data_IF_226981290387
#
_entry.id   IF_226981290387
#
_cell.length_a   1.000
_cell.length_b   1.000
_cell.length_c   1.000
_cell.angle_alpha   90.00
_cell.angle_beta   90.00
_cell.angle_gamma   90.00
#
_symmetry.space_group_name_H-M   'P 1'
#
loop_
_entity.id
_entity.type
_entity.pdbx_description
1 polymer ?
#
# COMPACT_ATOMS: atom_id res chain seq x y z
N UNK A 1 12.29 9.12 13.39
CA UNK A 1 11.76 10.80 13.28
C UNK A 1 10.89 10.96 12.21
N UNK A 2 10.84 11.79 11.60
CA UNK A 2 9.45 12.46 10.96
C UNK A 2 10.49 13.32 9.57
N UNK A 3 10.82 12.98 8.88
CA UNK A 3 11.49 13.91 7.45
C UNK A 3 10.59 14.53 6.71
N UNK A 4 10.93 15.50 5.60
CA UNK A 4 10.44 15.88 4.44
C UNK A 4 9.71 14.42 3.76
N UNK A 5 10.13 13.89 3.83
CA UNK A 5 9.25 12.89 2.43
C UNK A 5 8.19 12.29 4.09
N UNK A 6 8.31 12.49 5.21
CA UNK A 6 6.77 11.75 5.58
C UNK A 6 5.93 12.76 5.58
N UNK A 7 6.07 13.99 6.01
CA UNK A 7 5.54 15.28 5.76
C UNK A 7 4.81 15.25 4.55
N UNK A 8 5.56 15.08 3.39
CA UNK A 8 5.24 15.61 2.18
C UNK A 8 4.04 14.13 1.98
N UNK A 9 4.27 12.90 2.15
CA UNK A 9 3.57 12.01 2.18
C UNK A 9 1.92 12.32 2.91
N UNK A 10 2.01 12.43 3.92
CA UNK A 10 1.14 13.46 4.71
C UNK A 10 0.18 14.08 4.42
N UNK A 11 0.80 15.62 3.74
CA UNK A 11 -0.27 16.14 2.88
C UNK A 11 -0.83 15.96 1.03
N UNK A 12 -0.49 15.07 0.99
CA UNK A 12 -1.26 14.69 -0.43
C UNK A 12 -1.83 13.48 -0.04
N UNK A 13 -2.05 13.01 1.15
CA UNK A 13 -2.82 11.90 1.06
C UNK A 13 -4.21 12.45 2.30
N UNK A 14 -4.23 13.86 2.67
CA UNK A 14 -4.85 14.60 3.62
C UNK A 14 -5.65 15.11 2.44
N UNK A 15 -5.48 15.44 1.07
CA UNK A 15 -6.25 16.09 -0.06
C UNK A 15 -6.47 15.19 -1.09
N UNK A 16 -6.56 13.79 -0.88
CA UNK A 16 -6.77 12.91 -1.63
C UNK A 16 -7.02 11.07 -1.42
N UNK A 17 -7.19 10.33 -2.22
CA UNK A 17 -7.66 9.17 -2.13
C UNK A 17 -5.78 8.23 -2.00
N UNK A 18 -4.74 9.06 -2.57
CA UNK A 18 -4.00 8.47 -2.81
C UNK A 18 -3.12 7.67 -1.33
N UNK A 19 -2.30 6.51 -1.92
CA UNK A 19 -1.33 6.05 -0.97
C UNK A 19 0.12 6.12 -0.78
N UNK A 20 0.62 6.79 -0.18
CA UNK A 20 2.16 6.91 -0.07
C UNK A 20 2.87 5.98 0.28
N UNK A 21 3.85 5.23 -0.18
CA UNK A 21 4.53 4.70 0.46
C UNK A 21 5.93 5.20 1.03
N UNK A 22 6.44 5.41 2.00
CA UNK A 22 8.02 5.82 2.58
C UNK A 22 9.06 5.24 2.86
N UNK A 23 10.48 5.13 2.25
CA UNK A 23 11.14 4.21 2.83
C UNK A 23 12.14 5.29 3.50
N UNK A 24 12.58 4.90 5.07
CA UNK A 24 13.57 5.82 5.34
C UNK A 24 14.84 5.33 5.00
N UNK A 25 15.58 6.75 4.42
CA UNK A 25 17.20 6.52 3.90
C UNK A 25 17.98 6.03 5.06
N UNK A 26 17.67 6.41 5.77
CA UNK A 26 18.57 6.23 7.09
C UNK A 26 18.82 4.46 7.42
N UNK A 27 17.46 4.32 8.27
CA UNK A 27 17.24 3.35 9.15
C UNK A 27 16.67 1.87 7.36
N UNK A 28 16.02 2.29 6.65
CA UNK A 28 15.17 1.51 5.82
C UNK A 28 14.08 1.03 6.34
N UNK A 29 13.47 1.52 7.50
CA UNK A 29 12.13 1.32 7.84
C UNK A 29 10.68 2.07 6.85
N UNK A 30 10.07 1.44 6.85
CA UNK A 30 9.11 1.49 5.81
C UNK A 30 8.19 2.30 6.96
N UNK A 31 7.01 3.30 5.93
CA UNK A 31 5.89 3.97 6.76
C UNK A 31 4.92 4.09 5.49
N UNK A 32 3.76 4.30 5.83
CA UNK A 32 2.34 4.11 4.90
C UNK A 32 2.00 5.36 5.24
N UNK A 33 1.72 6.35 4.45
CA UNK A 33 0.49 6.87 4.31
C UNK A 33 -0.80 6.64 3.70
N UNK A 34 -1.69 7.27 4.12
CA UNK A 34 -3.30 7.37 3.43
C UNK A 34 -4.51 8.20 4.49
N UNK A 35 -5.24 8.98 3.48
CA UNK A 35 -6.12 9.35 4.01
C UNK A 35 -5.87 10.36 5.43
N UNK A 36 -4.80 10.77 5.08
CA UNK A 36 -4.37 11.97 5.95
C UNK A 36 -3.68 11.16 7.44
N UNK A 37 -3.68 10.20 7.42
CA UNK A 37 -2.91 9.25 8.25
C UNK A 37 -1.19 8.28 8.03
N UNK A 38 -0.44 8.62 9.16
CA UNK A 38 1.11 7.99 9.06
C UNK A 38 0.95 6.93 9.46
N UNK A 39 0.96 5.78 9.34
CA UNK A 39 1.79 4.42 9.79
C UNK A 39 3.59 4.32 9.69
N UNK A 40 3.73 3.94 10.81
CA UNK A 40 5.29 4.15 10.90
C UNK A 40 5.88 2.39 11.00
N UNK A 41 7.06 2.53 11.01
CA UNK A 41 8.05 0.93 10.95
C UNK A 41 6.91 -0.01 10.30
N UNK A 42 6.19 -0.48 9.57
CA UNK A 42 5.71 -1.16 8.85
C UNK A 42 6.81 -2.34 8.49
N UNK A 43 6.37 -3.60 9.07
CA UNK A 43 6.91 -4.73 8.62
C UNK A 43 5.78 -5.18 7.34
N UNK A 44 6.78 -6.03 6.35
CA UNK A 44 6.97 -6.11 5.07
C UNK A 44 5.79 -6.84 5.13
N UNK A 45 5.43 -8.21 5.42
CA UNK A 45 3.87 -8.86 5.92
C UNK A 45 2.95 -7.82 6.56
N UNK A 46 3.15 -6.95 7.36
CA UNK A 46 1.77 -6.19 7.74
C UNK A 46 1.66 -5.54 6.24
N UNK A 47 2.52 -4.78 5.45
CA UNK A 47 2.21 -3.44 4.73
C UNK A 47 1.98 -4.39 3.55
N UNK A 48 2.04 -5.81 2.93
CA UNK A 48 1.41 -5.97 1.87
C UNK A 48 -0.12 -6.39 2.69
N UNK A 49 -0.66 -6.51 3.41
CA UNK A 49 -1.82 -6.90 3.95
C UNK A 49 -3.10 -5.26 3.93
N UNK A 50 -1.98 -4.94 4.30
CA UNK A 50 -2.63 -3.20 4.35
C UNK A 50 -2.59 -2.60 2.74
N UNK A 51 -1.69 -3.14 2.07
CA UNK A 51 -1.69 -2.64 0.69
C UNK A 51 -3.35 -3.15 0.04
N UNK A 52 -3.18 -4.89 -0.02
CA UNK A 52 -4.48 -5.71 -0.39
C UNK A 52 -5.45 -5.19 0.46
N UNK A 53 -5.95 -4.55 1.55
CA UNK A 53 -6.76 -4.08 1.99
C UNK A 53 -7.17 -2.75 1.76
N UNK A 54 -6.47 -1.68 1.01
CA UNK A 54 -6.95 -0.54 0.29
C UNK A 54 -6.59 -0.20 -0.99
N UNK A 55 -5.77 -0.92 -2.09
CA UNK A 55 -6.23 -1.21 -3.03
C UNK A 55 -7.01 -2.31 -4.12
N UNK A 56 -7.14 -2.92 -2.67
CA UNK A 56 -7.85 -4.44 -3.76
C UNK A 56 -9.00 -4.37 -2.34
N UNK A 57 -10.17 -4.12 -2.26
CA UNK A 57 -11.44 -3.99 -1.49
C UNK A 57 -12.34 -5.23 -2.33
N UNK A 58 -12.42 -6.49 -1.48
CA UNK A 58 -13.40 -7.59 -1.95
C UNK A 58 -14.43 -7.28 -2.64
N UNK A 59 -14.38 -8.00 -4.12
CA UNK A 59 -14.98 -7.62 -5.08
C UNK A 59 -14.00 -6.94 -7.17
N UNK A 60 -13.46 -7.12 -6.27
CA UNK A 60 -12.10 -6.33 -8.03
C UNK A 60 -12.12 -7.94 -8.17
N UNK A 61 -12.60 -8.33 -9.66
CA UNK A 61 -12.03 -9.84 -9.67
C UNK A 61 -11.35 -8.76 -11.31
N UNK A 62 -9.54 -9.06 -10.81
CA UNK A 62 -8.84 -8.93 -11.71
C UNK A 62 -8.44 -9.62 -12.47
N UNK A 63 -9.50 -10.10 -13.59
CA UNK A 63 -8.92 -10.30 -14.90
C UNK A 63 -7.83 -10.22 -15.47
N UNK A 64 -6.86 -11.02 -15.15
CA UNK A 64 -5.70 -10.25 -15.65
C UNK A 64 -5.33 -10.45 -17.21
N UNK A 65 -4.86 -9.34 -17.78
CA UNK A 65 -5.11 -9.47 -19.47
C UNK A 65 -3.26 -10.00 -20.27
N UNK A 66 -2.42 -10.35 -19.23
CA UNK A 66 -1.64 -11.20 -18.89
C UNK A 66 -1.76 -12.91 -18.69
N UNK A 67 -2.83 -13.64 -19.87
CA UNK A 67 -2.93 -15.07 -19.75
C UNK A 67 -2.20 -16.01 -19.30
N UNK A 68 -2.22 -16.48 -18.41
CA UNK A 68 -1.43 -17.99 -17.86
C UNK A 68 -2.85 -19.24 -17.47
N UNK A 69 -2.86 -19.92 -18.43
CA UNK A 69 -3.65 -20.93 -18.45
C UNK A 69 -3.00 -21.67 -17.10
N UNK A 70 -4.09 -22.16 -16.58
CA UNK A 70 -4.58 -22.55 -15.54
C UNK A 70 -5.81 -23.04 -14.66
N UNK A 71 -6.27 -24.19 -15.60
CA UNK A 71 -7.24 -24.89 -15.24
C UNK A 71 -7.37 -25.18 -13.14
N UNK A 72 -8.38 -24.78 -12.42
CA UNK A 72 -9.14 -25.63 -11.46
C UNK A 72 -10.51 -25.31 -11.88
N UNK A 73 -10.93 -26.01 -12.22
CA UNK A 73 -12.19 -27.02 -12.20
C UNK A 73 -13.00 -27.14 -10.65
N UNK A 74 -14.34 -26.58 -11.10
CA UNK A 74 -15.35 -27.44 -11.13
C UNK A 74 -15.81 -27.77 -9.85
N UNK A 75 -16.04 -27.18 -8.78
CA UNK A 75 -17.27 -27.97 -7.66
C UNK A 75 -18.18 -26.69 -7.12
#
# INVERSE_FOLDING_TARGET
EVGSRHRAALGITEVSDAVSLIVSEESGKISLAHNGKLIRDVKADALRELLYSICFPQGTTFSSPLGGSGERDSA
#
